data_IF_566130811419
#
_entry.id   IF_566130811419
#
_cell.length_a   1.000
_cell.length_b   1.000
_cell.length_c   1.000
_cell.angle_alpha   90.00
_cell.angle_beta   90.00
_cell.angle_gamma   90.00
#
_symmetry.space_group_name_H-M   'P 1'
#
loop_
_entity.id
_entity.type
_entity.pdbx_description
1 polymer ?
#
# COMPACT_ATOMS: atom_id res chain seq x y z
N UNK A 1 14.06 13.34 -3.46
CA UNK A 1 14.76 12.23 -3.71
C UNK A 1 13.75 11.54 -4.41
N UNK A 2 14.40 10.42 -5.07
CA UNK A 2 13.81 9.43 -5.69
C UNK A 2 13.90 8.27 -5.20
N UNK A 3 11.89 7.77 -4.60
CA UNK A 3 11.68 6.59 -4.68
C UNK A 3 10.88 5.61 -5.53
N UNK A 4 10.99 4.39 -4.85
CA UNK A 4 10.15 3.35 -5.63
C UNK A 4 9.57 2.83 -4.57
N UNK A 5 8.10 2.27 -4.38
CA UNK A 5 7.31 1.75 -3.57
C UNK A 5 7.58 -0.07 -4.36
N UNK A 6 7.64 -0.74 -3.27
CA UNK A 6 8.15 -1.99 -4.40
C UNK A 6 6.35 -3.13 -3.76
N UNK A 7 6.75 -3.21 -2.61
CA UNK A 7 5.59 -4.50 -2.16
C UNK A 7 4.87 -3.70 -0.71
N UNK A 8 3.40 -3.72 -0.61
CA UNK A 8 3.00 -2.87 0.33
C UNK A 8 1.85 -3.86 0.10
N UNK A 9 1.72 -5.10 0.93
CA UNK A 9 0.70 -5.81 0.99
C UNK A 9 0.23 -6.18 2.46
N UNK A 10 -1.05 -7.12 2.69
CA UNK A 10 -1.70 -7.11 3.89
C UNK A 10 -0.91 -8.55 3.73
N UNK A 11 -0.21 -8.65 4.92
CA UNK A 11 0.91 -9.98 5.86
C UNK A 11 -0.06 -10.24 6.97
N UNK A 12 -1.26 -10.27 7.63
CA UNK A 12 -2.38 -10.74 8.52
C UNK A 12 -2.68 -11.98 8.10
N UNK A 13 -3.07 -12.07 6.60
CA UNK A 13 -3.87 -13.02 6.93
C UNK A 13 -5.70 -13.36 7.21
N UNK A 14 -5.73 -11.92 7.75
CA UNK A 14 -7.16 -11.55 8.15
C UNK A 14 -8.48 -11.53 7.36
N UNK A 15 -9.09 -12.68 7.36
CA UNK A 15 -10.85 -12.68 7.04
C UNK A 15 -11.82 -11.95 7.56
N UNK A 16 -12.57 -11.28 6.82
CA UNK A 16 -13.83 -11.23 7.55
C UNK A 16 -14.55 -12.30 8.42
N UNK A 17 -15.01 -11.82 9.53
CA UNK A 17 -15.98 -13.09 9.99
C UNK A 17 -17.44 -13.09 9.63
N UNK A 18 -18.03 -14.48 9.25
CA UNK A 18 -18.97 -14.81 8.48
C UNK A 18 -19.68 -15.88 9.39
N UNK A 19 -20.68 -15.86 10.21
CA UNK A 19 -21.62 -16.48 10.33
C UNK A 19 -21.86 -17.50 8.96
N UNK A 20 -21.68 -18.84 9.49
CA UNK A 20 -22.37 -19.88 8.61
C UNK A 20 -21.58 -20.45 7.03
N UNK A 21 -20.84 -19.89 6.63
CA UNK A 21 -20.00 -19.39 5.69
C UNK A 21 -18.79 -18.85 5.47
N UNK A 22 -18.20 -19.79 4.93
CA UNK A 22 -16.49 -19.34 4.46
C UNK A 22 -16.46 -18.31 3.97
N UNK A 23 -16.02 -17.14 4.58
CA UNK A 23 -15.92 -15.89 3.84
C UNK A 23 -14.10 -15.64 3.02
N UNK A 24 -13.91 -15.77 2.11
CA UNK A 24 -13.20 -15.37 1.68
C UNK A 24 -12.53 -14.02 0.83
N UNK A 25 -13.15 -13.02 1.50
CA UNK A 25 -13.09 -11.50 1.78
C UNK A 25 -12.21 -11.05 3.20
N UNK A 26 -10.75 -10.39 2.75
CA UNK A 26 -9.81 -10.24 3.41
C UNK A 26 -10.90 -9.08 4.60
N UNK A 27 -10.11 -9.29 5.56
CA UNK A 27 -10.39 -8.37 6.53
C UNK A 27 -9.88 -6.85 6.49
N UNK A 28 -8.40 -6.85 5.89
CA UNK A 28 -7.92 -5.60 5.73
C UNK A 28 -7.99 -5.00 4.09
N UNK A 29 -7.64 -4.24 3.72
CA UNK A 29 -7.37 -3.23 2.36
C UNK A 29 -6.40 -4.11 1.81
N UNK A 30 -6.06 -4.74 0.81
CA UNK A 30 -5.18 -5.44 -0.04
C UNK A 30 -4.67 -3.91 -1.27
N UNK A 31 -5.23 -2.61 -0.89
CA UNK A 31 -4.71 -1.47 -2.11
C UNK A 31 -3.91 -0.57 -1.16
N UNK A 32 -3.23 -1.44 -0.17
CA UNK A 32 -2.59 -0.10 0.90
C UNK A 32 -1.15 0.77 0.22
N UNK A 33 -0.52 -0.16 -0.78
CA UNK A 33 -0.03 0.73 -1.61
C UNK A 33 -0.17 1.68 -2.32
N UNK A 34 -0.99 2.00 -2.82
CA UNK A 34 -1.67 3.52 -3.41
C UNK A 34 -2.04 4.42 -2.34
N UNK A 35 -2.17 4.11 -0.93
CA UNK A 35 -2.20 5.56 0.24
C UNK A 35 -0.63 5.52 0.04
N UNK A 36 0.39 4.64 0.19
CA UNK A 36 1.69 4.68 0.21
C UNK A 36 2.00 5.87 -0.38
N UNK A 37 2.34 5.34 -1.77
CA UNK A 37 2.18 6.43 -2.84
C UNK A 37 1.65 7.56 -2.94
N UNK A 38 0.61 8.10 -2.92
CA UNK A 38 -0.01 9.10 -2.48
C UNK A 38 0.57 9.87 -1.36
N UNK A 39 0.56 9.39 -0.19
CA UNK A 39 1.25 10.05 1.07
C UNK A 39 2.96 10.82 0.50
N UNK A 40 3.56 9.73 -0.28
CA UNK A 40 4.97 10.14 -0.21
C UNK A 40 4.86 10.93 -1.49
N UNK A 41 3.46 11.08 -2.05
CA UNK A 41 3.43 12.02 -3.51
C UNK A 41 3.22 13.83 -2.68
N UNK A 42 2.43 13.68 -1.58
CA UNK A 42 1.68 14.83 -1.03
C UNK A 42 3.10 15.23 0.05
N UNK A 43 3.89 14.48 0.66
CA UNK A 43 4.58 14.60 1.25
C UNK A 43 5.67 15.65 1.45
N UNK A 44 6.00 17.15 1.83
CA UNK A 44 7.04 18.37 1.96
C UNK A 44 6.46 19.36 1.18
N UNK A 45 4.79 19.31 0.81
CA UNK A 45 3.92 19.90 -0.71
C UNK A 45 4.76 19.82 -1.73
N UNK A 46 4.55 18.19 -1.88
CA UNK A 46 4.93 17.72 -3.39
C UNK A 46 6.36 17.45 -3.54
N UNK A 47 7.17 17.83 -2.58
CA UNK A 47 9.19 18.86 -3.18
C UNK A 47 9.53 17.73 -2.69
N UNK A 48 9.38 16.75 -1.30
CA UNK A 48 10.19 15.97 -1.14
C UNK A 48 10.97 14.62 -1.91
N UNK A 49 9.29 14.10 -2.18
CA UNK A 49 10.09 12.72 -3.44
C UNK A 49 8.75 12.76 -4.52
N UNK A 50 10.09 12.43 -5.43
CA UNK A 50 9.50 11.65 -7.09
C UNK A 50 9.18 10.33 -6.89
N UNK A 51 8.02 9.81 -7.28
CA UNK A 51 8.10 8.49 -6.96
C UNK A 51 7.93 8.04 -8.24
N UNK A 52 8.67 6.78 -8.56
CA UNK A 52 8.79 6.28 -9.32
C UNK A 52 8.14 4.95 -9.45
N UNK A 53 7.26 4.15 -10.32
CA UNK A 53 6.55 3.18 -10.35
C UNK A 53 7.42 1.94 -10.51
N UNK A 54 7.02 1.21 -9.77
CA UNK A 54 7.53 -0.36 -9.28
C UNK A 54 6.69 -1.32 -9.57
N UNK A 55 5.51 -1.43 -9.16
CA UNK A 55 4.46 -2.23 -8.62
C UNK A 55 3.91 -3.02 -10.47
N UNK A 56 3.40 -1.69 -11.34
CA UNK A 56 3.37 -1.73 -12.29
C UNK A 56 4.14 -1.91 -13.91
N UNK A 57 5.33 -2.39 -13.14
CA UNK A 57 7.09 -1.93 -14.12
C UNK A 57 6.61 -2.85 -15.22
N UNK A 58 5.86 -4.13 -15.33
CA UNK A 58 5.86 -4.62 -16.24
C UNK A 58 5.26 -4.19 -17.52
N UNK A 59 4.01 -3.73 -16.75
CA UNK A 59 3.15 -2.68 -17.72
C UNK A 59 3.97 -1.65 -18.36
N UNK A 60 4.91 -0.68 -17.74
CA UNK A 60 5.43 0.26 -18.57
C UNK A 60 6.57 -0.19 -19.41
N UNK A 61 7.39 -1.30 -19.10
CA UNK A 61 7.95 -2.00 -20.19
C UNK A 61 7.26 -2.69 -21.21
N UNK A 62 6.09 -3.46 -21.20
CA UNK A 62 5.23 -3.79 -22.53
C UNK A 62 5.07 -2.60 -23.23
N UNK A 63 4.66 -1.14 -22.74
CA UNK A 63 4.47 -0.07 -23.18
C UNK A 63 5.45 0.63 -24.08
N UNK A 64 6.57 0.28 -23.60
CA UNK A 64 7.64 1.15 -23.64
C UNK A 64 8.04 0.26 -25.14
N UNK A 65 7.90 -0.89 -25.11
CA UNK A 65 8.53 -2.08 -26.19
C UNK A 65 7.33 -1.47 -27.74
N UNK A 66 6.32 -1.34 -27.14
CA UNK A 66 5.05 -0.96 -28.34
C UNK A 66 5.50 -0.06 -28.36
N UNK A 67 5.95 1.14 -28.10
CA UNK A 67 6.39 2.69 -28.65
C UNK A 67 7.51 2.41 -29.64
N UNK A 68 8.62 1.55 -28.86
CA UNK A 68 9.76 1.40 -30.06
C UNK A 68 9.61 0.92 -31.13
N UNK A 69 8.64 -0.40 -31.34
CA UNK A 69 8.38 -1.07 -32.15
C UNK A 69 7.42 -0.14 -33.32
N UNK A 70 6.64 0.79 -32.80
CA UNK A 70 5.73 1.83 -33.34
C UNK A 70 6.61 2.79 -34.25
N UNK A 71 7.23 2.76 -33.98
CA UNK A 71 8.50 3.61 -34.11
C UNK A 71 9.51 3.60 -35.03
N UNK A 72 10.05 2.11 -35.12
CA UNK A 72 10.78 1.52 -36.03
C UNK A 72 10.17 1.51 -37.18
N UNK A 73 9.08 0.93 -37.35
CA UNK A 73 7.92 0.51 -38.25
C UNK A 73 7.19 2.04 -39.00
N UNK A 74 7.43 3.10 -38.31
CA UNK A 74 6.64 3.90 -39.16
C UNK A 74 7.18 5.52 -39.24
N UNK A 75 8.66 5.62 -38.40
CA UNK A 75 9.16 6.25 -38.58
C UNK A 75 10.32 6.39 -38.90
N UNK A 76 10.52 6.05 -40.10
CA UNK A 76 11.82 5.12 -41.11
C UNK A 76 13.02 5.87 -41.16
N UNK A 77 13.09 7.40 -40.85
CA UNK A 77 14.73 8.18 -41.15
C UNK A 77 15.22 8.93 -39.65
N UNK A 78 14.76 8.30 -38.74
CA UNK A 78 15.32 8.25 -37.40
C UNK A 78 14.48 8.77 -36.25
N UNK A 79 14.20 6.82 -35.41
CA UNK A 79 12.92 6.86 -34.84
C UNK A 79 13.45 7.54 -33.37
N UNK A 80 12.85 8.48 -32.76
CA UNK A 80 12.93 9.11 -31.40
C UNK A 80 13.42 8.46 -30.63
N UNK A 81 14.25 7.97 -30.00
CA UNK A 81 14.85 7.18 -28.80
C UNK A 81 13.71 7.61 -27.84
N UNK A 82 13.13 6.38 -26.69
CA UNK A 82 12.76 6.69 -25.54
C UNK A 82 13.83 6.90 -24.37
N UNK A 83 13.08 8.42 -23.66
CA UNK A 83 14.32 8.70 -22.47
C UNK A 83 14.70 7.97 -21.46
N UNK A 84 15.83 7.58 -20.95
CA UNK A 84 16.05 6.30 -19.85
C UNK A 84 15.44 6.82 -18.50
N UNK A 85 14.14 5.33 -18.31
CA UNK A 85 13.55 5.53 -17.48
C UNK A 85 14.11 5.79 -16.00
N UNK A 86 14.37 6.28 -15.03
CA UNK A 86 14.64 7.10 -13.81
C UNK A 86 14.76 5.71 -12.80
N UNK A 87 16.04 5.99 -11.69
CA UNK A 87 16.19 5.05 -11.21
C UNK A 87 15.51 5.25 -9.67
N UNK A 88 15.44 4.28 -9.25
CA UNK A 88 14.92 4.71 -7.87
C UNK A 88 16.07 4.69 -6.75
N UNK A 89 16.67 5.91 -6.51
CA UNK A 89 17.31 6.10 -5.29
C UNK A 89 17.23 5.36 -3.97
N UNK A 90 16.07 5.17 -3.32
CA UNK A 90 14.99 4.73 -2.52
C UNK A 90 14.12 3.68 -2.59
N UNK A 91 14.20 2.81 -2.19
CA UNK A 91 12.90 1.36 -1.82
C UNK A 91 12.19 1.79 -0.51
N UNK A 92 10.89 1.70 -0.61
CA UNK A 92 9.99 1.62 0.24
C UNK A 92 9.31 0.38 0.45
N UNK A 93 9.28 -0.45 1.30
CA UNK A 93 8.98 -1.90 1.17
C UNK A 93 8.24 -1.89 2.53
N UNK A 94 7.03 -2.31 2.62
CA UNK A 94 6.18 -2.44 4.10
C UNK A 94 5.07 -3.54 3.86
N UNK A 95 4.35 -3.12 4.78
CA UNK A 95 2.51 -4.05 5.02
C UNK A 95 2.13 -3.88 6.12
N UNK A 96 0.54 -4.39 5.83
CA UNK A 96 -0.07 -4.35 7.24
C UNK A 96 0.18 -5.24 8.18
N UNK A 97 0.75 -5.48 9.27
CA UNK A 97 1.38 -7.09 9.59
C UNK A 97 0.75 -7.17 11.04
N UNK A 98 -0.58 -6.32 11.54
CA UNK A 98 -1.66 -6.92 12.77
C UNK A 98 -2.80 -6.38 12.16
N UNK A 99 -3.68 -6.97 12.41
CA UNK A 99 -4.99 -6.49 12.83
C UNK A 99 -5.37 -7.66 13.71
N UNK A 100 -6.30 -6.35 14.75
CA UNK A 100 -7.07 -7.19 16.09
C UNK A 100 -8.46 -6.51 16.19
N UNK A 101 -9.58 -6.86 16.22
CA UNK A 101 -11.03 -6.39 16.32
C UNK A 101 -11.09 -7.05 17.19
N UNK A 102 -11.68 -6.16 18.47
CA UNK A 102 -12.02 -6.41 19.63
C UNK A 102 -13.77 -5.71 19.53
N UNK A 103 -14.81 -6.54 20.38
CA UNK A 103 -16.17 -5.82 20.46
C UNK A 103 -16.18 -5.11 21.94
N UNK A 104 -16.40 -4.20 21.99
CA UNK A 104 -16.59 -3.30 23.01
C UNK A 104 -17.49 -3.56 23.59
N UNK A 105 -18.37 -3.59 24.73
CA UNK A 105 -19.46 -3.67 25.41
C UNK A 105 -19.61 -2.86 26.43
N UNK A 106 -19.98 -1.11 25.37
CA UNK A 106 -20.16 0.10 26.43
C UNK A 106 -21.51 -0.72 27.71
N UNK A 107 -21.86 -0.99 28.62
CA UNK A 107 -22.72 -0.60 29.66
C UNK A 107 -22.71 0.60 30.29
N UNK A 108 -23.42 1.38 30.36
CA UNK A 108 -24.68 2.16 30.97
C UNK A 108 -25.46 1.66 31.20
N UNK A 109 -25.80 0.08 31.85
CA UNK A 109 -27.40 -0.31 31.37
C UNK A 109 -27.87 0.03 32.70
N UNK A 110 -28.92 0.74 32.71
CA UNK A 110 -30.15 1.16 33.24
C UNK A 110 -31.15 -0.36 32.84
N UNK A 111 -31.59 -1.44 33.84
CA UNK A 111 -32.19 -2.16 33.70
C UNK A 111 -33.21 -1.87 34.42
N UNK A 112 -34.31 -1.65 34.07
CA UNK A 112 -35.51 -1.22 33.93
C UNK A 112 -36.64 -2.57 33.67
N UNK A 113 -37.46 -2.96 34.45
CA UNK A 113 -38.03 -4.38 34.16
C UNK A 113 -37.88 -5.44 32.76
N UNK A 114 -36.31 -5.53 32.94
CA UNK A 114 -35.93 -6.27 32.07
C UNK A 114 -35.37 -6.28 30.89
N UNK A 115 -36.04 -4.80 30.51
CA UNK A 115 -35.53 -3.85 29.21
C UNK A 115 -34.27 -3.32 29.36
N UNK A 116 -32.99 -3.57 28.85
CA UNK A 116 -32.08 -2.58 28.52
C UNK A 116 -31.54 -2.77 27.32
N UNK A 117 -31.06 -1.46 26.62
CA UNK A 117 -30.07 -2.02 25.96
C UNK A 117 -28.74 -1.69 26.36
N UNK A 118 -27.81 -2.67 25.78
CA UNK A 118 -26.27 -2.50 25.31
C UNK A 118 -26.20 -1.95 24.05
N UNK A 119 -25.09 -0.97 24.25
CA UNK A 119 -24.82 -0.98 23.23
C UNK A 119 -23.18 -1.63 23.20
N UNK A 120 -22.80 -1.77 22.08
CA UNK A 120 -22.10 -2.77 21.47
C UNK A 120 -20.83 -1.87 20.09
N UNK A 121 -19.59 -1.97 20.65
CA UNK A 121 -19.07 -0.98 19.38
C UNK A 121 -17.58 -2.12 19.19
N UNK A 122 -17.66 -2.22 17.95
CA UNK A 122 -15.98 -2.75 17.29
C UNK A 122 -14.99 -1.62 17.28
N UNK A 123 -13.83 -2.04 17.46
CA UNK A 123 -12.72 -1.68 17.99
C UNK A 123 -12.07 -2.40 16.99
N UNK A 124 -11.03 -1.83 15.41
CA UNK A 124 -10.14 -2.45 14.75
C UNK A 124 -9.02 -1.87 14.72
N UNK A 125 -8.51 -2.48 15.37
CA UNK A 125 -6.62 -1.98 15.62
C UNK A 125 -5.48 -2.71 13.99
N UNK A 126 -4.91 -1.56 13.29
CA UNK A 126 -4.28 -1.81 12.07
C UNK A 126 -2.51 -1.74 12.64
N UNK A 127 -2.11 -2.52 12.75
CA UNK A 127 -0.31 -2.26 12.69
C UNK A 127 0.02 -2.38 11.71
N UNK A 128 0.79 -1.49 11.15
CA UNK A 128 1.24 -0.80 9.80
C UNK A 128 3.42 -1.49 9.95
N UNK A 129 3.60 -1.74 9.17
CA UNK A 129 5.04 -1.48 9.08
C UNK A 129 5.64 -1.59 7.72
N UNK A 130 6.68 -0.50 7.69
CA UNK A 130 7.53 -0.02 6.64
C UNK A 130 9.07 0.30 7.02
N UNK A 131 10.19 -0.13 6.07
CA UNK A 131 11.25 0.17 6.02
C UNK A 131 11.64 1.05 4.72
N UNK A 132 12.28 1.88 4.64
CA UNK A 132 13.40 2.79 3.69
C UNK A 132 14.81 1.88 3.81
N UNK A 133 14.72 1.38 2.17
CA UNK A 133 16.43 0.84 1.81
C UNK A 133 16.88 1.51 0.77
N UNK A 134 18.06 2.06 1.14
CA UNK A 134 19.35 2.84 -0.01
C UNK A 134 19.21 1.58 -0.89
N UNK A 135 19.30 1.84 -2.06
CA UNK A 135 19.75 0.80 -3.29
C UNK A 135 21.15 0.66 -3.30
N UNK A 136 21.97 1.85 -3.16
CA UNK A 136 23.26 2.16 -3.32
C UNK A 136 23.98 1.22 -2.60
N UNK A 137 23.71 1.19 -1.48
CA UNK A 137 24.50 0.38 -0.07
C UNK A 137 23.54 -0.72 0.30
N UNK A 138 22.34 -1.18 -0.41
CA UNK A 138 21.33 -2.11 0.63
C UNK A 138 21.15 -2.24 2.17
N UNK A 139 21.61 -1.10 2.61
CA UNK A 139 21.57 -0.48 3.72
C UNK A 139 19.69 -0.37 3.94
N UNK A 140 19.11 -0.53 4.95
CA UNK A 140 18.11 0.27 5.79
C UNK A 140 18.09 1.21 6.71
N UNK A 141 17.61 2.16 6.17
CA UNK A 141 18.20 4.08 6.51
C UNK A 141 16.70 4.22 7.78
N UNK A 142 15.72 3.14 7.62
CA UNK A 142 14.45 3.77 8.46
C UNK A 142 14.02 2.55 8.49
N UNK A 143 13.34 1.84 9.83
CA UNK A 143 12.23 1.39 10.01
C UNK A 143 11.19 1.65 10.64
N UNK A 144 10.21 1.49 10.63
CA UNK A 144 9.13 2.05 11.51
C UNK A 144 7.95 1.04 11.61
N UNK A 145 7.12 1.05 12.40
CA UNK A 145 6.11 0.14 12.71
C UNK A 145 5.25 1.26 13.58
N UNK A 146 3.76 1.08 13.09
CA UNK A 146 2.76 2.41 13.69
C UNK A 146 1.53 1.82 14.48
N UNK A 147 0.89 1.99 14.79
CA UNK A 147 -0.58 1.14 15.40
C UNK A 147 -1.80 2.35 15.21
N UNK A 148 -2.64 2.19 14.96
CA UNK A 148 -3.90 3.16 15.05
C UNK A 148 -5.24 2.03 14.81
#
# INVERSE_FOLDING_TARGET
>A
MTVGVYEFSDKTGQRKPAENVANLSSAVTQGAEAWVIDALLQAGNGTWFEVVERGGMDHVIKERQLIRNTRENYEKENPTSLAPMKFAGLLLEGGIIGYDSNIETGGSGAMYLGVGSAVEYRVDTVTVAMRLVSVSTGRVLVSVAAQK
#
